data_IF_766811352104
#
_entry.id   IF_766811352104
#
_cell.length_a   1.000
_cell.length_b   1.000
_cell.length_c   1.000
_cell.angle_alpha   90.00
_cell.angle_beta   90.00
_cell.angle_gamma   90.00
#
_symmetry.space_group_name_H-M   'P 1'
#
loop_
_entity.id
_entity.type
_entity.pdbx_description
1 polymer ?
#
# COMPACT_ATOMS: atom_id res chain seq x y z
N UNK A 1 -46.51 7.21 27.11
CA UNK A 1 -45.42 7.59 27.02
C UNK A 1 -44.07 6.80 28.10
N UNK A 2 -44.00 5.72 26.96
CA UNK A 2 -42.75 5.24 26.88
C UNK A 2 -41.64 5.23 26.79
N UNK A 3 -40.48 5.81 27.14
CA UNK A 3 -39.15 6.46 26.77
C UNK A 3 -38.44 4.77 26.66
N UNK A 4 -38.41 4.49 25.32
CA UNK A 4 -37.19 3.33 25.18
C UNK A 4 -35.80 4.38 25.10
N UNK A 5 -35.09 4.22 25.96
CA UNK A 5 -33.32 4.45 25.79
C UNK A 5 -32.58 3.15 25.24
N UNK A 6 -32.42 3.82 23.77
CA UNK A 6 -31.81 2.99 23.07
C UNK A 6 -30.11 3.07 23.41
N UNK A 7 -30.02 2.05 23.80
CA UNK A 7 -27.88 1.81 23.98
C UNK A 7 -27.23 2.09 22.73
N UNK A 8 -26.76 3.17 22.50
CA UNK A 8 -25.78 3.11 21.36
C UNK A 8 -24.42 1.82 22.24
N UNK A 9 -24.91 1.05 21.11
CA UNK A 9 -23.59 -0.09 21.54
C UNK A 9 -22.74 0.38 20.59
N UNK A 10 -21.33 0.68 21.06
CA UNK A 10 -19.75 1.14 20.10
C UNK A 10 -19.98 -0.37 19.28
N UNK A 11 -19.89 0.25 18.00
CA UNK A 11 -19.62 -0.54 16.98
C UNK A 11 -17.74 -1.26 17.07
N UNK A 12 -16.87 -1.20 18.28
CA UNK A 12 -16.09 -1.73 18.33
C UNK A 12 -15.27 -3.17 17.71
N UNK A 13 -14.97 -3.27 16.37
CA UNK A 13 -14.26 -4.95 15.59
C UNK A 13 -14.61 -6.01 16.86
N UNK A 14 -15.43 -6.93 15.82
CA UNK A 14 -15.85 -7.99 16.67
C UNK A 14 -15.02 -8.84 15.79
N UNK A 15 -14.24 -8.33 15.08
CA UNK A 15 -13.47 -9.50 13.82
C UNK A 15 -11.95 -10.25 14.07
N UNK A 16 -11.27 -9.21 14.82
CA UNK A 16 -9.96 -9.07 15.10
C UNK A 16 -9.42 -9.61 16.07
N UNK A 17 -9.97 -9.69 17.25
CA UNK A 17 -9.33 -10.73 18.16
C UNK A 17 -9.61 -11.99 18.12
N UNK A 18 -10.67 -12.28 17.07
CA UNK A 18 -10.85 -14.04 16.80
C UNK A 18 -9.89 -14.19 15.84
N UNK A 19 -9.57 -13.42 14.66
CA UNK A 19 -8.36 -14.14 13.66
C UNK A 19 -7.09 -14.92 14.92
N UNK A 20 -6.42 -13.74 15.48
CA UNK A 20 -5.21 -13.97 16.23
C UNK A 20 -5.27 -15.04 17.13
N UNK A 21 -6.39 -15.19 17.88
CA UNK A 21 -6.94 -16.69 18.44
C UNK A 21 -7.14 -17.95 17.77
N UNK A 22 -7.64 -17.89 16.49
CA UNK A 22 -7.65 -18.66 15.64
C UNK A 22 -6.40 -19.21 15.11
N UNK A 23 -4.99 -18.17 14.63
CA UNK A 23 -4.08 -18.62 14.11
C UNK A 23 -3.31 -19.23 15.92
N UNK A 24 -3.64 -18.72 16.83
CA UNK A 24 -2.71 -19.28 18.35
C UNK A 24 -3.14 -21.10 17.95
N UNK A 25 -4.65 -20.87 17.92
CA UNK A 25 -5.11 -22.05 17.90
C UNK A 25 -4.42 -23.46 17.26
N UNK A 26 -4.65 -23.22 15.66
CA UNK A 26 -3.97 -23.24 14.90
C UNK A 26 -2.92 -24.36 15.02
N UNK A 27 -2.08 -23.39 15.69
CA UNK A 27 -0.50 -23.04 15.52
C UNK A 27 -0.61 -24.36 16.93
N UNK A 28 -0.78 -24.51 17.93
CA UNK A 28 -0.75 -25.32 19.28
C UNK A 28 -1.06 -26.66 18.52
N UNK A 29 -2.13 -26.49 17.33
CA UNK A 29 -2.63 -28.34 17.35
C UNK A 29 -1.59 -28.53 16.31
N UNK A 30 -1.01 -27.49 15.91
CA UNK A 30 0.02 -27.98 14.57
C UNK A 30 1.24 -28.75 15.67
N UNK A 31 1.57 -28.11 16.19
CA UNK A 31 2.75 -28.17 17.35
C UNK A 31 2.26 -29.60 18.17
N UNK A 32 1.02 -29.62 18.51
CA UNK A 32 0.99 -31.14 18.90
C UNK A 32 1.03 -32.63 18.33
N UNK A 33 0.78 -32.18 17.46
CA UNK A 33 0.80 -33.33 16.15
C UNK A 33 2.01 -33.31 15.64
N UNK A 34 2.89 -32.21 15.63
CA UNK A 34 4.51 -32.90 15.57
C UNK A 34 5.12 -32.87 16.27
N UNK A 35 4.49 -32.45 17.67
CA UNK A 35 5.37 -32.86 19.01
C UNK A 35 7.04 -32.53 18.76
N UNK A 36 7.69 -32.02 18.02
CA UNK A 36 8.95 -31.56 17.80
C UNK A 36 9.74 -32.50 16.84
N UNK A 37 8.47 -33.66 16.49
CA UNK A 37 8.94 -34.23 14.88
C UNK A 37 9.18 -33.71 13.77
N UNK A 38 10.41 -33.99 13.13
CA UNK A 38 10.66 -33.60 11.54
C UNK A 38 9.16 -34.42 10.77
N UNK A 39 8.52 -33.55 9.45
CA UNK A 39 7.97 -34.13 8.71
C UNK A 39 7.98 -35.59 8.42
N UNK A 40 9.55 -36.11 8.05
CA UNK A 40 9.76 -37.01 7.88
C UNK A 40 9.73 -38.06 8.19
N UNK A 41 9.25 -37.76 9.98
CA UNK A 41 8.97 -39.09 10.84
C UNK A 41 7.51 -39.26 11.03
N UNK A 42 6.79 -38.17 10.59
CA UNK A 42 5.46 -38.40 10.36
C UNK A 42 4.99 -39.33 10.21
N UNK A 43 3.63 -40.06 10.39
CA UNK A 43 2.62 -41.14 9.61
C UNK A 43 2.35 -40.57 8.40
N UNK A 44 1.80 -40.91 7.54
CA UNK A 44 1.29 -40.15 5.81
C UNK A 44 -0.12 -39.41 6.59
N UNK A 45 -0.85 -39.71 7.61
CA UNK A 45 -2.02 -39.02 7.65
C UNK A 45 -1.66 -37.55 8.54
N UNK A 46 -0.93 -37.88 9.80
CA UNK A 46 -0.18 -36.98 10.10
C UNK A 46 0.46 -35.65 9.41
N UNK A 47 1.18 -36.17 8.58
CA UNK A 47 2.09 -35.43 7.49
C UNK A 47 0.89 -34.46 6.94
N UNK A 48 -0.30 -35.58 6.35
CA UNK A 48 -1.29 -34.53 6.00
C UNK A 48 -1.93 -33.65 6.64
N UNK A 49 -2.35 -33.62 7.56
CA UNK A 49 -2.88 -32.83 8.24
C UNK A 49 -2.13 -31.45 9.19
N UNK A 50 -0.75 -31.69 9.01
CA UNK A 50 0.40 -30.98 9.35
C UNK A 50 0.28 -29.78 8.29
N UNK A 51 0.33 -30.53 7.37
CA UNK A 51 0.31 -29.62 5.72
C UNK A 51 -1.11 -28.55 5.51
N UNK A 52 -1.95 -29.24 5.90
CA UNK A 52 -3.66 -28.39 5.99
C UNK A 52 -3.36 -27.46 6.86
N UNK A 53 -3.40 -27.56 8.19
CA UNK A 53 -3.09 -26.68 9.13
C UNK A 53 -1.89 -25.68 8.77
N UNK A 54 -0.51 -25.41 8.31
CA UNK A 54 0.62 -24.60 7.79
C UNK A 54 -0.50 -24.08 7.25
N UNK A 55 -1.32 -24.62 5.88
CA UNK A 55 -1.89 -23.88 4.81
C UNK A 55 -3.48 -22.62 5.29
N UNK A 56 -3.70 -23.53 6.03
CA UNK A 56 -4.92 -22.20 7.25
C UNK A 56 -4.32 -21.11 7.62
N UNK A 57 -3.21 -21.39 8.65
CA UNK A 57 -2.44 -20.61 9.27
C UNK A 57 -2.00 -19.18 8.51
N UNK A 58 -1.20 -20.32 7.38
CA UNK A 58 -0.65 -19.13 6.00
C UNK A 58 -1.55 -17.91 5.50
N UNK A 59 -3.17 -18.48 5.33
CA UNK A 59 -3.97 -17.96 5.07
C UNK A 59 -4.61 -16.60 5.83
N UNK A 60 -4.48 -17.22 7.05
CA UNK A 60 -5.15 -16.61 8.27
C UNK A 60 -4.25 -15.24 8.28
N UNK A 61 -3.04 -15.41 8.70
CA UNK A 61 -2.04 -14.09 8.35
C UNK A 61 -1.92 -13.68 7.64
N UNK A 62 -1.73 -14.09 6.43
CA UNK A 62 -2.35 -13.17 4.48
C UNK A 62 -3.63 -12.04 5.20
N UNK A 63 -4.52 -12.58 5.67
CA UNK A 63 -5.92 -11.93 5.92
C UNK A 63 -5.51 -10.99 7.15
N UNK A 64 -5.13 -11.27 7.99
CA UNK A 64 -5.00 -10.12 9.19
C UNK A 64 -3.25 -9.42 8.56
N UNK A 65 -2.60 -9.96 7.76
CA UNK A 65 -1.99 -8.55 7.29
C UNK A 65 -2.59 -7.97 6.16
N UNK A 66 -3.36 -7.81 5.42
CA UNK A 66 -4.66 -7.12 4.67
C UNK A 66 -5.45 -6.42 5.45
N UNK A 67 -5.95 -7.04 6.68
CA UNK A 67 -6.90 -6.30 7.65
C UNK A 67 -5.94 -5.15 8.58
N UNK A 68 -5.21 -5.54 9.01
CA UNK A 68 -3.92 -4.83 9.14
C UNK A 68 -3.27 -3.53 8.71
N UNK A 69 -3.60 -4.19 7.43
CA UNK A 69 -2.98 -3.08 5.99
C UNK A 69 -3.82 -1.93 5.86
N UNK A 70 -5.16 -2.65 5.48
CA UNK A 70 -6.62 -1.58 6.11
C UNK A 70 -6.54 -0.80 7.11
N UNK A 71 -6.54 -1.24 8.82
CA UNK A 71 -6.73 -0.31 9.67
C UNK A 71 -5.74 0.52 9.70
N UNK A 72 -4.45 0.14 9.26
CA UNK A 72 -3.13 0.67 9.39
C UNK A 72 -3.39 2.14 8.50
N UNK A 73 -4.07 2.24 7.17
CA UNK A 73 -4.68 3.19 6.68
C UNK A 73 -5.47 4.78 7.67
N UNK A 74 -4.84 4.54 9.02
CA UNK A 74 -5.27 5.82 9.89
C UNK A 74 -4.01 5.71 10.94
N UNK A 75 -2.53 6.72 11.23
CA UNK A 75 -1.93 7.20 12.10
C UNK A 75 -2.12 7.65 12.57
N UNK A 76 -1.87 7.02 14.12
CA UNK A 76 -2.03 7.86 15.37
C UNK A 76 -0.83 9.33 15.74
N UNK A 77 -1.45 10.22 16.11
CA UNK A 77 -0.40 11.24 16.15
C UNK A 77 1.00 10.54 16.98
N UNK A 78 1.63 9.13 17.98
CA UNK A 78 2.39 8.81 18.06
C UNK A 78 3.58 8.23 17.09
N UNK A 79 2.70 7.78 15.93
CA UNK A 79 2.77 7.46 14.91
C UNK A 79 3.63 8.10 14.11
N UNK A 80 3.04 9.48 13.70
CA UNK A 80 3.75 10.49 13.09
C UNK A 80 5.02 11.04 13.54
N UNK A 81 4.94 11.02 14.99
CA UNK A 81 6.27 11.45 16.13
C UNK A 81 7.44 10.37 15.57
N UNK A 82 6.97 9.22 15.63
CA UNK A 82 8.01 8.05 15.27
C UNK A 82 8.66 7.92 13.86
N UNK A 83 7.50 8.32 12.76
CA UNK A 83 7.74 8.30 11.69
C UNK A 83 8.93 9.57 11.45
N UNK A 84 8.28 10.59 12.06
CA UNK A 84 9.25 12.19 11.86
C UNK A 84 10.72 11.50 12.47
N UNK A 85 10.94 11.26 14.07
CA UNK A 85 12.26 10.55 14.40
C UNK A 85 12.95 9.78 13.27
N UNK A 86 12.28 8.51 13.20
CA UNK A 86 13.06 7.69 13.12
C UNK A 86 13.04 7.21 11.11
N UNK A 87 12.51 7.86 10.65
CA UNK A 87 12.55 7.81 8.98
C UNK A 87 12.52 8.88 9.04
N UNK A 88 11.79 10.13 8.78
CA UNK A 88 12.56 11.53 8.16
C UNK A 88 13.79 12.12 9.13
N UNK A 89 14.50 11.40 10.32
CA UNK A 89 15.57 12.01 11.33
C UNK A 89 15.57 13.33 11.62
N UNK A 90 14.35 13.88 12.17
CA UNK A 90 14.05 14.71 13.13
C UNK A 90 13.98 14.08 14.50
N UNK A 91 14.98 15.05 15.29
CA UNK A 91 15.04 14.43 16.85
C UNK A 91 14.10 15.49 17.60
N UNK A 92 13.96 16.77 16.85
CA UNK A 92 12.42 18.01 17.19
C UNK A 92 11.37 17.21 16.65
N UNK A 93 11.14 15.83 16.60
CA UNK A 93 9.73 15.33 15.77
C UNK A 93 8.85 15.84 16.18
N UNK A 94 8.22 16.16 17.21
CA UNK A 94 6.72 17.21 17.96
C UNK A 94 6.86 18.42 17.60
N UNK A 95 7.76 19.31 17.67
CA UNK A 95 8.13 20.33 17.32
C UNK A 95 8.27 20.54 15.74
N UNK A 96 8.71 19.70 14.95
CA UNK A 96 8.63 19.99 13.20
C UNK A 96 7.31 19.22 12.97
N UNK A 97 6.68 18.39 13.18
CA UNK A 97 5.34 18.10 13.08
C UNK A 97 3.95 19.15 13.31
N UNK A 98 4.14 19.60 14.55
CA UNK A 98 3.87 20.90 14.52
C UNK A 98 4.10 22.13 13.97
N UNK A 99 4.81 22.31 13.45
CA UNK A 99 5.58 23.18 12.35
C UNK A 99 4.70 23.34 11.10
N UNK A 100 4.98 21.78 10.59
CA UNK A 100 5.27 21.46 9.32
C UNK A 100 3.71 20.56 8.73
N UNK A 101 2.78 20.16 9.88
CA UNK A 101 1.72 19.47 9.62
C UNK A 101 0.73 19.97 10.12
N UNK A 102 -0.45 19.82 9.91
CA UNK A 102 -2.34 20.01 10.54
C UNK A 102 -2.47 18.71 10.63
N UNK A 103 -2.29 17.80 11.79
CA UNK A 103 -2.64 16.60 12.48
C UNK A 103 -4.03 17.02 13.30
N UNK A 104 -4.77 18.06 13.19
CA UNK A 104 -6.05 18.25 13.81
C UNK A 104 -7.01 16.90 13.57
N UNK A 105 -6.30 16.44 12.17
CA UNK A 105 -7.63 15.55 11.94
C UNK A 105 -6.73 14.10 11.23
N UNK A 106 -6.21 13.56 11.83
CA UNK A 106 -5.00 12.35 11.90
C UNK A 106 -5.72 11.22 10.64
N UNK A 107 -7.56 11.26 10.08
CA UNK A 107 -7.64 11.01 8.88
C UNK A 107 -7.29 11.24 7.76
N UNK A 108 -7.01 12.56 7.76
CA UNK A 108 -6.82 13.99 7.03
C UNK A 108 -5.36 14.56 6.85
N UNK A 109 -3.91 13.79 7.30
CA UNK A 109 -3.02 15.19 7.74
C UNK A 109 -3.00 15.39 6.57
N UNK A 110 -2.88 17.11 7.15
CA UNK A 110 -2.39 17.93 5.86
C UNK A 110 -0.88 18.40 5.92
N UNK A 111 -0.25 18.57 4.91
CA UNK A 111 1.55 19.63 5.33
C UNK A 111 1.05 20.66 5.01
N UNK A 112 1.46 21.76 5.80
CA UNK A 112 0.69 23.04 5.97
C UNK A 112 1.07 23.76 4.78
N UNK A 113 2.55 23.73 3.93
CA UNK A 113 2.93 24.39 3.01
C UNK A 113 3.71 23.87 2.24
N UNK A 114 3.76 23.99 1.00
CA UNK A 114 4.71 23.27 -0.08
C UNK A 114 4.97 22.06 -0.57
N UNK A 115 6.14 21.35 -0.29
CA UNK A 115 6.58 20.24 -0.99
C UNK A 115 7.05 19.35 0.40
N UNK A 116 6.77 18.44 0.43
CA UNK A 116 7.28 17.33 1.23
C UNK A 116 8.68 16.66 0.39
N UNK A 117 9.92 16.75 0.77
CA UNK A 117 10.98 16.17 -0.09
C UNK A 117 11.37 15.50 1.12
N UNK A 118 11.81 14.13 0.39
CA UNK A 118 12.73 13.34 1.43
C UNK A 118 13.24 12.37 0.65
N UNK A 119 13.14 12.66 -0.40
CA UNK A 119 14.53 11.94 -1.47
C UNK A 119 15.93 11.41 -1.36
N UNK A 120 16.34 10.49 -1.82
CA UNK A 120 17.51 9.64 -1.26
C UNK A 120 17.73 9.50 -0.09
N UNK A 121 16.81 9.38 0.83
CA UNK A 121 16.63 8.82 2.19
C UNK A 121 16.39 7.68 2.55
N UNK A 122 17.44 6.65 2.80
CA UNK A 122 17.40 5.35 2.14
C UNK A 122 16.53 4.61 3.85
N UNK A 123 16.35 6.01 5.36
CA UNK A 123 15.50 5.66 6.16
C UNK A 123 14.07 5.82 6.05
N UNK A 124 13.40 6.60 4.67
CA UNK A 124 12.16 6.87 4.35
C UNK A 124 11.61 5.13 3.59
N UNK A 125 11.08 4.57 4.49
CA UNK A 125 10.22 3.38 4.17
C UNK A 125 8.64 3.47 3.76
N UNK A 126 7.76 4.42 4.57
CA UNK A 126 6.34 4.57 4.65
C UNK A 126 6.06 5.99 4.53
N UNK A 127 5.13 6.45 3.56
CA UNK A 127 3.81 7.30 3.25
C UNK A 127 3.28 7.47 4.21
N UNK A 128 2.96 8.34 5.00
CA UNK A 128 1.59 8.51 5.95
C UNK A 128 0.49 8.44 5.27
N UNK A 129 -0.39 7.41 5.27
CA UNK A 129 -1.83 7.17 4.83
C UNK A 129 -2.35 8.82 5.38
N UNK A 130 -3.09 8.70 4.89
CA UNK A 130 -4.33 10.59 4.27
C UNK A 130 -3.51 11.31 4.02
N UNK A 131 -2.04 11.32 3.70
CA UNK A 131 -1.73 12.69 3.58
C UNK A 131 -1.74 13.82 2.24
N UNK A 132 -2.20 14.83 3.10
CA UNK A 132 -2.67 15.70 2.24
C UNK A 132 -1.30 16.66 1.90
N UNK A 133 -0.87 16.87 0.77
CA UNK A 133 -0.16 17.59 0.07
C UNK A 133 0.19 17.66 -1.22
N UNK A 134 1.01 18.97 -1.90
CA UNK A 134 0.62 19.78 -3.34
C UNK A 134 1.35 18.45 -4.00
N UNK A 135 2.71 18.26 -3.42
CA UNK A 135 4.03 17.84 -3.99
C UNK A 135 4.55 16.91 -2.90
N UNK A 136 4.82 15.19 -3.41
CA UNK A 136 5.66 14.71 -2.16
C UNK A 136 6.45 13.92 -3.09
N UNK A 137 8.13 14.01 -2.88
CA UNK A 137 8.86 13.66 -3.25
C UNK A 137 9.66 12.26 -1.93
N UNK A 138 9.70 11.43 -3.05
CA UNK A 138 10.41 10.16 -2.23
C UNK A 138 11.61 9.06 -3.30
N UNK A 139 11.57 10.18 -4.28
CA UNK A 139 12.77 9.76 -4.89
C UNK A 139 13.69 8.67 -4.25
N UNK A 140 14.58 7.56 -4.86
CA UNK A 140 15.16 6.76 -4.25
C UNK A 140 15.39 6.39 -2.67
N UNK A 141 14.38 6.79 -2.22
CA UNK A 141 13.74 6.31 -0.54
C UNK A 141 13.71 4.22 -0.63
N UNK A 142 13.14 3.74 0.43
CA UNK A 142 12.78 2.87 0.46
C UNK A 142 11.49 2.41 0.54
N UNK A 143 10.55 3.31 0.23
CA UNK A 143 9.24 3.22 0.22
C UNK A 143 8.72 1.97 -0.99
N UNK A 144 7.82 0.78 -0.05
CA UNK A 144 7.42 0.01 -0.83
C UNK A 144 5.88 -0.50 -1.34
N UNK A 145 5.08 0.71 -0.51
CA UNK A 145 4.02 0.81 -0.95
C UNK A 145 3.42 2.03 -0.71
N UNK A 146 1.90 2.30 -1.71
CA UNK A 146 1.38 4.13 -1.84
C UNK A 146 0.37 3.33 -0.79
N UNK A 147 -0.22 4.10 0.19
CA UNK A 147 -1.47 3.80 1.05
C UNK A 147 -2.51 4.33 0.00
N UNK A 148 -4.05 3.99 0.10
CA UNK A 148 -5.01 4.01 -0.65
C UNK A 148 -5.80 5.49 -0.71
N UNK A 149 -5.52 6.02 0.56
CA UNK A 149 -5.85 7.34 0.92
C UNK A 149 -5.10 8.32 0.81
N UNK A 150 -4.42 8.41 -0.10
CA UNK A 150 -3.45 9.59 0.31
C UNK A 150 -4.27 10.56 -0.34
N UNK A 151 -3.73 12.12 -0.71
CA UNK A 151 -4.70 13.20 -1.77
C UNK A 151 -3.22 13.91 -1.79
N UNK A 152 -2.56 13.81 -3.01
CA UNK A 152 -1.50 14.06 -3.55
C UNK A 152 -1.60 14.43 -4.76
N UNK A 153 -1.23 15.84 -5.63
CA UNK A 153 -1.31 16.63 -6.63
C UNK A 153 -0.07 15.91 -7.64
N UNK A 154 0.92 16.25 -6.64
CA UNK A 154 2.46 15.41 -7.45
C UNK A 154 3.26 14.46 -6.61
N UNK A 155 3.21 13.14 -6.84
CA UNK A 155 3.67 12.27 -6.14
C UNK A 155 5.04 11.68 -6.48
N UNK A 156 6.13 11.55 -6.28
CA UNK A 156 7.34 11.05 -6.93
C UNK A 156 8.21 10.05 -6.54
N UNK A 157 8.11 9.15 -6.66
CA UNK A 157 8.26 7.44 -6.40
C UNK A 157 9.68 7.10 -7.14
N UNK A 158 10.52 7.44 -8.10
CA UNK A 158 11.26 7.19 -9.25
C UNK A 158 12.34 6.24 -8.11
N UNK A 159 12.87 5.01 -8.90
CA UNK A 159 13.79 4.28 -8.38
C UNK A 159 13.44 3.49 -7.01
N UNK A 160 11.95 3.64 -6.41
CA UNK A 160 11.44 2.85 -4.84
C UNK A 160 11.21 1.75 -5.25
N UNK A 161 11.76 0.85 -4.26
CA UNK A 161 11.32 -0.70 -4.43
C UNK A 161 9.57 -1.04 -4.43
N UNK A 162 8.82 -0.15 -5.08
CA UNK A 162 7.28 -0.55 -5.20
C UNK A 162 6.73 -0.84 -6.31
N UNK A 163 6.44 -2.59 -5.95
CA UNK A 163 6.19 -3.94 -7.13
C UNK A 163 4.32 -3.30 -7.65
N UNK A 164 3.40 -2.41 -6.64
CA UNK A 164 2.41 -2.45 -7.08
C UNK A 164 2.18 -1.11 -6.56
N UNK A 165 0.66 0.04 -6.75
CA UNK A 165 0.01 0.72 -6.48
C UNK A 165 -1.74 0.67 -6.37
N UNK A 166 -2.52 1.22 -5.76
CA UNK A 166 -3.68 1.31 -5.69
C UNK A 166 -4.53 1.75 -6.50
N UNK A 167 -5.81 0.82 -7.05
CA UNK A 167 -6.24 1.75 -8.20
C UNK A 167 -7.10 2.90 -7.82
N UNK A 168 -7.98 3.15 -6.55
CA UNK A 168 -8.44 4.18 -5.85
C UNK A 168 -7.22 5.15 -5.90
N UNK A 169 -5.86 4.95 -5.81
CA UNK A 169 -5.35 6.37 -5.22
C UNK A 169 -5.70 7.60 -6.27
N UNK A 170 -5.75 8.47 -4.94
CA UNK A 170 -6.06 9.84 -5.54
C UNK A 170 -5.16 10.89 -5.71
N UNK A 171 -4.35 11.12 -6.78
CA UNK A 171 -3.05 11.74 -7.77
C UNK A 171 -3.33 12.32 -8.95
N UNK A 172 -2.87 13.92 -9.09
CA UNK A 172 -2.79 14.54 -10.42
C UNK A 172 -1.62 13.53 -11.23
N UNK A 173 -0.58 13.67 -10.81
CA UNK A 173 0.79 13.20 -11.63
C UNK A 173 1.12 11.87 -10.45
N UNK A 174 1.19 10.89 -11.09
CA UNK A 174 2.48 9.63 -10.41
C UNK A 174 3.38 9.17 -11.16
N UNK A 175 4.78 9.53 -10.50
CA UNK A 175 5.87 9.18 -11.35
C UNK A 175 6.57 8.11 -10.28
N UNK A 176 6.61 7.05 -11.22
CA UNK A 176 7.24 5.58 -10.84
C UNK A 176 8.58 5.19 -11.41
N UNK A 177 8.88 6.30 -11.79
CA UNK A 177 10.27 5.58 -13.25
C UNK A 177 10.98 4.90 -12.59
N UNK A 178 11.54 3.79 -13.37
CA UNK A 178 12.52 2.94 -12.92
C UNK A 178 12.29 1.85 -11.54
N UNK A 179 10.79 1.56 -11.06
CA UNK A 179 10.68 0.79 -10.24
C UNK A 179 9.94 -0.43 -10.56
N UNK A 180 9.57 -1.73 -9.54
CA UNK A 180 9.47 -2.67 -10.00
C UNK A 180 8.20 -3.01 -10.64
N UNK A 181 7.11 -2.17 -10.85
CA UNK A 181 5.89 -2.40 -10.99
C UNK A 181 5.42 -2.88 -12.43
N UNK A 182 4.51 -3.95 -12.40
CA UNK A 182 4.25 -4.70 -13.37
C UNK A 182 2.96 -4.60 -13.85
N UNK A 183 1.99 -3.97 -13.42
CA UNK A 183 0.91 -4.50 -13.70
C UNK A 183 0.08 -2.42 -13.53
N UNK A 184 -0.35 -1.98 -14.21
CA UNK A 184 -1.45 -0.83 -14.33
C UNK A 184 -3.03 -1.38 -14.24
N UNK A 185 -3.81 -1.31 -12.76
CA UNK A 185 -4.85 -2.19 -12.21
C UNK A 185 -5.97 -1.26 -12.62
N UNK A 186 -6.87 -1.90 -13.18
CA UNK A 186 -8.36 -1.39 -13.23
C UNK A 186 -8.74 -0.31 -12.69
N UNK A 187 -9.53 0.33 -12.97
CA UNK A 187 -9.90 1.69 -12.01
C UNK A 187 -9.57 2.89 -12.15
N UNK A 188 -8.20 2.41 -12.57
CA UNK A 188 -6.95 3.93 -12.08
C UNK A 188 -6.98 5.19 -12.98
N UNK A 189 -7.13 6.06 -11.94
CA UNK A 189 -7.02 7.23 -12.95
C UNK A 189 -6.08 8.33 -12.18
N UNK A 190 -5.14 9.33 -13.34
CA UNK A 190 -5.12 10.03 -13.06
C UNK A 190 -4.74 11.32 -13.91
N UNK A 191 -3.89 12.31 -14.05
CA UNK A 191 -3.78 13.64 -14.55
C UNK A 191 -2.60 12.89 -15.78
N UNK A 192 -0.99 12.39 -14.95
CA UNK A 192 0.00 12.03 -15.24
C UNK A 192 0.37 10.54 -14.89
N UNK A 193 0.75 9.63 -15.95
CA UNK A 193 1.58 8.49 -15.41
C UNK A 193 2.72 8.19 -15.89
N UNK A 194 3.91 8.39 -15.55
CA UNK A 194 4.94 8.17 -15.43
C UNK A 194 5.80 6.38 -14.79
N UNK A 195 5.60 5.57 -16.05
CA UNK A 195 6.29 4.25 -15.80
C UNK A 195 7.20 3.95 -16.22
N UNK A 196 7.84 4.81 -16.90
CA UNK A 196 8.86 4.85 -17.72
C UNK A 196 9.91 3.69 -17.03
N UNK A 197 10.56 3.14 -18.07
CA UNK A 197 12.05 2.00 -17.46
C UNK A 197 10.81 1.18 -16.51
N UNK A 198 9.90 0.97 -15.96
CA UNK A 198 8.91 -0.22 -15.60
C UNK A 198 9.22 -1.43 -15.99
N UNK A 199 9.29 -2.92 -15.45
CA UNK A 199 8.81 -3.62 -16.80
C UNK A 199 7.21 -3.91 -16.58
N UNK A 200 6.32 -3.16 -17.16
CA UNK A 200 4.85 -3.36 -17.45
C UNK A 200 4.45 -4.86 -18.21
N UNK A 201 3.87 -5.25 -17.88
CA UNK A 201 3.54 -6.73 -18.35
C UNK A 201 2.06 -6.71 -18.92
N UNK A 202 1.28 -6.13 -17.88
CA UNK A 202 -0.38 -5.54 -17.77
C UNK A 202 -0.50 -4.49 -17.73
N UNK A 203 -1.55 -4.01 -18.46
CA UNK A 203 -2.42 -2.88 -18.40
C UNK A 203 -3.76 -2.99 -18.33
N UNK A 204 -4.90 -2.67 -17.28
CA UNK A 204 -6.41 -2.65 -17.48
C UNK A 204 -6.85 -1.47 -18.70
N UNK A 205 -7.89 -2.07 -19.17
CA UNK A 205 -8.80 -1.47 -20.13
C UNK A 205 -9.47 -0.53 -19.35
N UNK A 206 -9.70 -0.91 -18.00
CA UNK A 206 -10.41 0.23 -17.24
C UNK A 206 -9.87 1.40 -16.49
N UNK A 207 -9.06 1.99 -17.21
CA UNK A 207 -8.17 2.93 -17.18
C UNK A 207 -8.69 4.50 -17.67
N UNK A 208 -8.44 5.45 -16.45
CA UNK A 208 -8.04 6.91 -17.29
C UNK A 208 -7.47 7.96 -17.03
N UNK A 209 -6.43 7.73 -17.79
CA UNK A 209 -4.96 8.65 -17.90
C UNK A 209 -5.00 9.78 -18.77
N UNK A 210 -4.48 10.78 -18.63
CA UNK A 210 -4.40 11.82 -19.41
C UNK A 210 -3.08 11.64 -20.19
N UNK A 211 -2.12 11.77 -19.90
CA UNK A 211 -0.54 11.72 -20.51
C UNK A 211 0.36 10.15 -19.34
N UNK A 212 0.63 9.49 -20.66
CA UNK A 212 1.01 7.91 -20.24
C UNK A 212 2.32 8.02 -21.02
N UNK A 213 3.62 8.02 -19.69
CA UNK A 213 4.72 8.11 -20.55
C UNK A 213 5.31 6.45 -19.93
N UNK A 214 6.46 5.81 -21.03
CA UNK A 214 6.44 4.43 -21.19
C UNK A 214 7.42 4.51 -22.16
N UNK A 215 8.45 3.21 -21.25
CA UNK A 215 9.53 2.39 -22.11
C UNK A 215 9.04 1.57 -23.20
N UNK A 216 8.49 1.66 -24.41
CA UNK A 216 8.28 1.46 -26.24
C UNK A 216 8.95 -0.05 -25.72
N UNK A 217 10.36 0.07 -25.61
CA UNK A 217 11.31 -1.08 -26.17
C UNK A 217 11.09 -2.40 -24.84
N UNK A 218 10.57 -1.53 -23.83
CA UNK A 218 10.63 -2.85 -22.45
C UNK A 218 8.95 -3.68 -22.65
N UNK A 219 8.34 -3.35 -23.40
CA UNK A 219 6.90 -4.33 -23.70
C UNK A 219 6.86 -4.94 -24.53
N UNK A 220 5.86 -6.22 -24.28
CA UNK A 220 5.49 -6.69 -25.93
C UNK A 220 4.69 -6.36 -26.64
N UNK A 221 4.71 -6.99 -27.77
CA UNK A 221 4.13 -6.32 -29.12
C UNK A 221 2.48 -6.26 -29.23
N UNK A 222 1.98 -7.36 -28.48
CA UNK A 222 0.85 -7.45 -27.48
C UNK A 222 0.13 -6.01 -27.27
N UNK A 223 1.22 -5.53 -26.11
CA UNK A 223 0.87 -4.53 -24.92
C UNK A 223 1.13 -3.46 -25.64
N UNK A 224 1.76 -3.32 -26.49
CA UNK A 224 1.66 -2.14 -27.72
C UNK A 224 0.63 -2.03 -28.05
N UNK A 225 0.53 -3.23 -28.79
CA UNK A 225 -1.10 -2.90 -29.97
C UNK A 225 -2.18 -2.41 -29.01
N UNK A 226 -2.12 -3.31 -27.87
CA UNK A 226 -3.11 -3.20 -26.76
C UNK A 226 -3.09 -1.24 -26.14
N UNK A 227 -2.49 -0.76 -26.35
CA UNK A 227 -2.20 1.00 -25.77
C UNK A 227 -2.10 1.89 -27.00
N UNK A 228 -1.69 1.12 -27.96
CA UNK A 228 -2.50 2.15 -29.15
C UNK A 228 -3.52 1.80 -29.42
N UNK A 229 -4.09 0.74 -29.42
CA UNK A 229 -6.03 0.99 -29.39
C UNK A 229 -6.67 1.66 -28.07
N UNK A 230 -5.64 1.77 -26.83
CA UNK A 230 -6.27 2.88 -25.91
C UNK A 230 -6.36 4.29 -26.04
N UNK A 231 -5.47 4.59 -26.87
CA UNK A 231 -4.89 5.86 -27.49
C UNK A 231 -5.84 6.97 -27.61
N UNK A 232 -6.15 8.07 -27.33
CA UNK A 232 -7.42 8.77 -27.65
C UNK A 232 -8.83 8.67 -26.87
N UNK A 233 -8.66 7.05 -26.14
CA UNK A 233 -9.90 7.16 -25.34
C UNK A 233 -9.81 7.04 -23.53
N UNK A 234 -9.22 5.86 -23.43
CA UNK A 234 -8.56 5.56 -22.03
C UNK A 234 -7.84 6.39 -21.52
N UNK A 235 -6.66 6.04 -22.46
CA UNK A 235 -5.30 7.13 -22.27
C UNK A 235 -5.31 8.32 -23.60
N UNK A 236 -5.53 9.67 -22.81
CA UNK A 236 -5.98 10.36 -23.87
C UNK A 236 -4.08 10.46 -24.90
N UNK A 237 -3.30 10.73 -24.33
CA UNK A 237 -2.15 10.42 -25.35
C UNK A 237 -1.24 9.40 -24.83
N UNK A 238 -0.09 8.87 -25.48
CA UNK A 238 0.89 8.05 -24.83
C UNK A 238 2.46 8.88 -25.30
N UNK A 239 3.30 8.95 -24.60
CA UNK A 239 4.34 9.46 -24.91
C UNK A 239 5.52 8.57 -24.92
N UNK A 240 5.85 7.90 -25.85
CA UNK A 240 6.95 6.64 -25.98
C UNK A 240 8.49 6.78 -25.85
N UNK A 241 9.04 6.69 -24.84
CA UNK A 241 10.47 6.80 -24.59
C UNK A 241 11.76 5.28 -25.34
#
# INVERSE_FOLDING_TARGET
MQNESTMEQSLESVDDEDLGQEIERLSKELEQIQSGRELSKLTKEEAGTVLELMKQIEERQEKQRLDQQEKEQIWTYEMFVNWARDEVGRMDSEEWLKKKFDLSNLQYPKFRRGRLVLSEDSRIKRIPPGLQVETADFCNAKVQFIPENVNIEYLYLNSCPIKTFPSNLHVGTLSLVNTQVEEVQGGFKCEVLDIRQCNITKVSREINISELFITKARLSSELIQQLEEMEGNQIKKIDWE
#
